data_IF_588433486250
#
_entry.id   IF_588433486250
#
_cell.length_a   1.000
_cell.length_b   1.000
_cell.length_c   1.000
_cell.angle_alpha   90.00
_cell.angle_beta   90.00
_cell.angle_gamma   90.00
#
_symmetry.space_group_name_H-M   'P 1'
#
loop_
_entity.id
_entity.type
_entity.pdbx_description
1 polymer ?
#
# COMPACT_ATOMS: atom_id res chain seq x y z
N UNK A 1 22.60 -3.61 -22.51
CA UNK A 1 21.05 -3.63 -21.84
C UNK A 1 21.64 -3.54 -20.51
N UNK A 2 21.20 -2.38 -19.27
CA UNK A 2 22.03 -2.26 -18.62
C UNK A 2 21.29 -2.43 -17.59
N UNK A 3 22.11 -2.16 -16.27
CA UNK A 3 22.11 -2.93 -15.27
C UNK A 3 20.41 -2.58 -14.44
N UNK A 4 20.31 -1.53 -14.48
CA UNK A 4 18.98 -0.86 -14.50
C UNK A 4 17.46 -1.86 -14.73
N UNK A 5 17.81 -2.37 -15.67
CA UNK A 5 16.76 -3.23 -16.43
C UNK A 5 16.61 -4.58 -15.88
N UNK A 6 18.03 -4.82 -15.38
CA UNK A 6 18.54 -6.22 -14.76
C UNK A 6 17.62 -6.08 -13.46
N UNK A 7 18.32 -4.97 -12.74
CA UNK A 7 17.38 -5.05 -11.28
C UNK A 7 15.74 -4.99 -11.29
N UNK A 8 15.64 -3.97 -12.21
CA UNK A 8 13.65 -4.30 -12.58
C UNK A 8 13.46 -5.47 -12.54
N UNK A 9 13.66 -6.50 -13.67
CA UNK A 9 13.45 -7.69 -13.28
C UNK A 9 13.57 -8.39 -12.27
N UNK A 10 14.51 -8.43 -11.39
CA UNK A 10 14.90 -8.66 -10.09
C UNK A 10 13.93 -8.67 -8.82
N UNK A 11 13.97 -7.21 -9.09
CA UNK A 11 12.45 -6.73 -7.90
C UNK A 11 10.87 -7.37 -8.90
N UNK A 12 10.37 -7.85 -9.95
CA UNK A 12 9.22 -8.36 -10.62
C UNK A 12 9.75 -10.17 -10.07
N UNK A 13 10.43 -10.54 -10.08
CA UNK A 13 10.88 -11.73 -9.30
C UNK A 13 10.55 -12.05 -8.17
N UNK A 14 11.33 -11.13 -7.28
CA UNK A 14 10.91 -11.35 -6.01
C UNK A 14 9.11 -10.99 -5.71
N UNK A 15 8.71 -10.16 -6.27
CA UNK A 15 6.91 -10.06 -5.69
C UNK A 15 6.01 -11.21 -6.64
N UNK A 16 6.43 -11.74 -7.77
CA UNK A 16 5.90 -12.29 -8.20
C UNK A 16 6.16 -13.92 -6.67
N UNK A 17 7.11 -13.95 -6.60
CA UNK A 17 7.42 -15.37 -5.75
C UNK A 17 6.76 -15.31 -4.54
N UNK A 18 6.42 -14.06 -4.18
CA UNK A 18 5.66 -13.88 -2.90
C UNK A 18 6.52 -13.55 -1.27
N UNK A 19 6.25 -13.81 -0.63
CA UNK A 19 7.11 -13.63 0.93
C UNK A 19 7.52 -15.27 1.18
N UNK A 20 6.34 -15.78 1.14
CA UNK A 20 7.09 -17.93 1.75
C UNK A 20 8.45 -18.14 0.71
N UNK A 21 8.34 -18.00 -0.63
CA UNK A 21 9.40 -17.93 -1.91
C UNK A 21 10.43 -17.08 -1.86
N UNK A 22 10.64 -15.99 -1.60
CA UNK A 22 11.50 -14.99 -1.25
C UNK A 22 12.29 -14.49 -0.15
N UNK A 23 12.20 -15.57 0.54
CA UNK A 23 12.66 -15.63 2.16
C UNK A 23 12.66 -14.38 3.15
N UNK A 24 11.19 -14.04 3.28
CA UNK A 24 11.18 -12.70 4.11
C UNK A 24 11.37 -11.93 3.52
N UNK A 25 12.05 -11.45 2.31
CA UNK A 25 12.62 -10.49 1.85
C UNK A 25 11.33 -9.41 0.82
N UNK A 26 10.29 -10.16 0.81
CA UNK A 26 9.00 -9.41 0.08
C UNK A 26 8.01 -9.22 1.01
N UNK A 27 6.71 -8.22 0.90
CA UNK A 27 5.55 -8.21 1.72
C UNK A 27 4.56 -9.00 0.49
N UNK A 28 4.03 -9.62 1.43
CA UNK A 28 2.62 -9.91 0.46
C UNK A 28 1.61 -8.47 0.15
N UNK A 29 1.02 -8.83 -0.78
CA UNK A 29 0.21 -7.63 -1.25
C UNK A 29 -1.02 -7.75 -0.14
N UNK A 30 -1.50 -8.44 0.33
CA UNK A 30 -2.49 -8.22 1.85
C UNK A 30 -1.67 -7.34 2.75
N UNK A 31 -0.44 -7.49 3.26
CA UNK A 31 0.67 -6.38 4.10
C UNK A 31 0.78 -5.46 3.42
N UNK A 32 0.95 -4.46 1.75
CA UNK A 32 1.44 -3.84 1.44
C UNK A 32 -0.23 -2.79 1.45
N UNK A 33 -1.48 -3.55 1.56
CA UNK A 33 -2.68 -3.10 1.48
C UNK A 33 -2.67 -2.55 3.42
N UNK A 34 -2.44 -3.54 4.42
CA UNK A 34 -2.46 -3.06 5.49
C UNK A 34 -1.36 -1.81 5.85
N UNK A 35 -0.70 -1.59 5.02
CA UNK A 35 0.07 -0.46 5.16
C UNK A 35 -0.41 0.55 4.57
N UNK A 36 -1.29 0.19 3.49
CA UNK A 36 -1.53 1.56 2.97
C UNK A 36 -2.71 2.43 3.65
N UNK A 37 -4.03 1.55 4.66
CA UNK A 37 -4.80 1.38 5.14
C UNK A 37 -4.57 2.38 6.49
N UNK A 38 -3.39 1.71 7.51
CA UNK A 38 -2.44 2.31 8.49
C UNK A 38 -2.11 4.24 7.78
N UNK A 39 -1.21 3.71 6.60
CA UNK A 39 -0.82 5.13 6.62
C UNK A 39 -2.02 6.36 6.15
N UNK A 40 -3.51 5.91 5.61
CA UNK A 40 -4.38 6.82 5.62
C UNK A 40 -4.95 7.10 7.07
N UNK A 41 -5.16 6.15 7.80
CA UNK A 41 -5.14 6.43 8.95
C UNK A 41 -4.53 7.80 9.61
N UNK A 42 -3.33 7.28 9.75
CA UNK A 42 -2.45 8.60 10.56
C UNK A 42 -2.38 9.78 9.85
N UNK A 43 -2.61 9.84 8.16
CA UNK A 43 -2.44 10.83 7.20
C UNK A 43 -3.78 11.60 7.94
N UNK A 44 -4.91 11.31 8.38
CA UNK A 44 -6.39 11.45 8.48
C UNK A 44 -6.34 12.41 9.88
N UNK A 45 -5.58 11.76 10.94
CA UNK A 45 -5.46 12.15 12.10
C UNK A 45 -4.28 13.14 12.78
N UNK A 46 -3.44 13.40 11.33
CA UNK A 46 -2.22 13.93 11.62
C UNK A 46 -2.65 15.56 11.28
N UNK A 47 -1.81 16.37 11.81
CA UNK A 47 -1.84 17.50 10.93
C UNK A 47 -1.50 18.20 9.36
N UNK A 48 -1.07 16.90 8.76
CA UNK A 48 -0.42 16.53 7.70
C UNK A 48 -1.73 16.24 6.53
N UNK A 49 -3.15 15.95 7.20
CA UNK A 49 -4.08 16.51 6.35
C UNK A 49 -4.19 17.40 5.19
N UNK A 50 -3.72 18.93 5.51
CA UNK A 50 -3.43 20.10 5.48
C UNK A 50 -2.86 20.65 4.73
N UNK A 51 -2.12 19.43 4.10
CA UNK A 51 -0.97 19.57 3.11
C UNK A 51 -1.72 19.07 1.77
N UNK A 52 -1.38 20.27 0.81
CA UNK A 52 -2.09 19.36 -0.72
C UNK A 52 -1.79 18.31 -1.00
N UNK A 53 -0.80 17.94 -0.91
CA UNK A 53 -0.15 16.21 -0.95
C UNK A 53 -0.91 15.34 -0.68
N UNK A 54 -1.02 14.85 0.74
CA UNK A 54 -1.37 14.51 1.49
C UNK A 54 -2.80 14.53 1.57
N UNK A 55 -3.68 15.58 1.30
CA UNK A 55 -4.93 15.73 1.13
C UNK A 55 -5.49 15.17 0.19
N UNK A 56 -4.62 15.46 -1.02
CA UNK A 56 -5.18 15.02 -2.47
C UNK A 56 -5.03 13.18 -2.58
N UNK A 57 -3.81 12.51 -1.36
CA UNK A 57 -3.65 11.32 -1.62
C UNK A 57 -4.90 10.80 -0.88
N UNK A 58 -5.22 11.31 -0.02
CA UNK A 58 -7.09 10.88 1.23
C UNK A 58 -7.58 10.60 0.24
N UNK A 59 -8.48 11.74 -0.75
CA UNK A 59 -9.46 12.03 -1.45
C UNK A 59 -9.08 11.36 -2.37
N UNK A 60 -7.93 10.20 -3.19
CA UNK A 60 -7.89 9.38 -3.90
C UNK A 60 -8.11 7.85 -3.44
N UNK A 61 -7.86 7.58 -2.27
CA UNK A 61 -8.29 6.52 -1.28
C UNK A 61 -9.36 6.84 -1.40
N UNK A 62 -10.23 7.60 -0.66
CA UNK A 62 -11.63 7.51 -0.40
C UNK A 62 -12.49 7.19 -1.53
N UNK A 63 -11.78 7.83 -2.93
CA UNK A 63 -12.50 7.30 -3.98
C UNK A 63 -12.51 5.86 -4.84
N UNK A 64 -11.21 5.09 -4.64
CA UNK A 64 -10.61 4.04 -4.77
C UNK A 64 -11.87 2.82 -3.85
N UNK A 65 -11.91 3.47 -2.55
CA UNK A 65 -12.60 2.89 -1.02
C UNK A 65 -14.35 2.73 -1.17
N UNK A 66 -14.94 3.50 -2.54
CA UNK A 66 -16.02 3.63 -2.54
C UNK A 66 -17.10 4.36 -1.40
N UNK A 67 -16.06 5.36 -0.63
CA UNK A 67 -16.64 6.08 0.50
C UNK A 67 -16.62 4.63 1.53
N UNK A 68 -16.85 3.87 1.58
CA UNK A 68 -16.21 3.02 2.96
C UNK A 68 -15.54 3.63 4.13
N UNK A 69 -15.75 3.76 5.66
CA UNK A 69 -15.32 4.52 6.42
C UNK A 69 -14.25 3.56 6.53
N UNK A 70 -13.06 3.98 7.33
CA UNK A 70 -12.20 2.84 7.86
C UNK A 70 -12.07 1.79 8.51
N UNK A 71 -13.24 1.74 9.34
CA UNK A 71 -13.67 1.30 10.17
C UNK A 71 -14.47 -0.48 9.25
N UNK A 72 -15.08 -0.16 8.16
CA UNK A 72 -15.28 -1.12 7.30
C UNK A 72 -14.39 -1.48 6.00
N UNK A 73 -13.28 -1.02 5.74
CA UNK A 73 -12.17 -1.28 5.12
C UNK A 73 -11.22 -2.21 6.12
N UNK A 74 -11.20 -2.27 7.10
CA UNK A 74 -10.73 -3.03 8.05
C UNK A 74 -11.48 -4.59 8.06
N UNK A 75 -12.37 -4.66 7.88
CA UNK A 75 -13.23 -5.87 7.84
C UNK A 75 -13.28 -6.56 6.79
N UNK A 76 -13.07 -6.05 5.45
CA UNK A 76 -12.91 -6.52 3.82
C UNK A 76 -11.28 -7.49 4.12
N UNK A 77 -10.03 -7.03 4.79
CA UNK A 77 -9.07 -7.09 4.80
C UNK A 77 -8.65 -8.25 5.96
N UNK A 78 -9.62 -8.57 6.87
CA UNK A 78 -9.00 -9.46 7.75
C UNK A 78 -10.57 -11.10 7.30
N UNK A 79 -11.06 -11.00 6.19
CA UNK A 79 -12.09 -12.04 5.44
C UNK A 79 -10.74 -12.47 4.63
#
# INVERSE_FOLDING_TARGET
MGDAENRLKELETLFLNGPLRSGHQCFSIETLLDVLVVLYDESCNSSLRREKTVSDFIQFEVLLLGGFSLSDACFCVLI
#
